data_IF_639615628702
#
_entry.id   IF_639615628702
#
_cell.length_a   1.000
_cell.length_b   1.000
_cell.length_c   1.000
_cell.angle_alpha   90.00
_cell.angle_beta   90.00
_cell.angle_gamma   90.00
#
_symmetry.space_group_name_H-M   'P 1'
#
loop_
_entity.id
_entity.type
_entity.pdbx_description
1 polymer ?
#
# COMPACT_ATOMS: atom_id res chain seq x y z
N UNK A 1 -21.69 -10.26 -22.18
CA UNK A 1 -20.83 -10.49 -22.81
C UNK A 1 -19.36 -10.61 -21.25
N UNK A 2 -18.73 -11.85 -21.13
CA UNK A 2 -17.98 -12.06 -19.68
C UNK A 2 -16.51 -11.42 -20.93
N UNK A 3 -16.07 -10.15 -19.77
CA UNK A 3 -14.66 -9.87 -20.20
C UNK A 3 -13.71 -10.28 -19.85
N UNK A 4 -12.77 -10.98 -20.46
CA UNK A 4 -12.04 -11.89 -20.13
C UNK A 4 -10.66 -11.59 -19.25
N UNK A 5 -10.60 -11.81 -18.52
CA UNK A 5 -10.03 -11.76 -17.22
C UNK A 5 -8.18 -10.71 -17.39
N UNK A 6 -7.73 -11.14 -18.34
CA UNK A 6 -6.40 -10.54 -18.83
C UNK A 6 -6.99 -9.13 -18.89
N UNK A 7 -8.27 -8.29 -19.94
CA UNK A 7 -8.39 -7.25 -20.21
C UNK A 7 -9.06 -6.59 -18.92
N UNK A 8 -9.75 -7.29 -18.28
CA UNK A 8 -10.61 -7.24 -16.81
C UNK A 8 -8.88 -6.18 -15.83
N UNK A 9 -8.17 -6.75 -15.88
CA UNK A 9 -6.69 -6.93 -15.05
C UNK A 9 -5.92 -5.33 -15.52
N UNK A 10 -6.02 -5.36 -16.85
CA UNK A 10 -5.17 -4.51 -17.50
C UNK A 10 -6.59 -2.77 -17.67
N UNK A 11 -7.74 -3.14 -17.28
CA UNK A 11 -8.64 -2.04 -17.07
C UNK A 11 -8.66 -1.54 -16.07
N UNK A 12 -8.58 -2.68 -14.50
CA UNK A 12 -8.17 -2.44 -12.92
C UNK A 12 -6.69 -1.56 -13.43
N UNK A 13 -5.70 -2.07 -13.74
CA UNK A 13 -4.52 -0.88 -13.59
C UNK A 13 -4.31 0.20 -14.50
N UNK A 14 -5.18 0.50 -15.31
CA UNK A 14 -5.26 1.95 -16.10
C UNK A 14 -6.43 2.80 -15.50
N UNK A 15 -7.50 2.25 -15.01
CA UNK A 15 -8.29 3.14 -14.56
C UNK A 15 -8.88 2.85 -13.30
N UNK A 16 -8.40 1.89 -12.11
CA UNK A 16 -8.72 1.90 -10.95
C UNK A 16 -7.83 1.83 -10.06
N UNK A 17 -6.61 1.44 -10.28
CA UNK A 17 -5.48 1.41 -9.49
C UNK A 17 -4.61 2.65 -8.84
N UNK A 18 -4.85 3.84 -9.51
CA UNK A 18 -4.51 5.47 -9.38
C UNK A 18 -5.61 5.63 -8.23
N UNK A 19 -6.52 5.49 -8.30
CA UNK A 19 -7.88 5.87 -7.40
C UNK A 19 -6.78 5.19 -6.13
N UNK A 20 -7.03 4.14 -6.19
CA UNK A 20 -6.98 2.82 -4.92
C UNK A 20 -5.41 3.60 -4.07
N UNK A 21 -4.70 4.07 -5.19
CA UNK A 21 -3.25 3.96 -4.74
C UNK A 21 -2.47 5.88 -4.34
N UNK A 22 -3.63 6.49 -4.75
CA UNK A 22 -3.59 7.66 -4.63
C UNK A 22 -3.21 8.56 -3.21
N UNK A 23 -2.14 9.07 -3.27
CA UNK A 23 -1.21 9.94 -1.77
C UNK A 23 -1.65 8.92 -0.64
N UNK A 24 -0.91 7.51 -1.35
CA UNK A 24 -0.93 6.51 -0.09
C UNK A 24 0.76 7.01 0.45
N UNK A 25 1.20 7.51 0.01
CA UNK A 25 2.40 7.42 0.32
C UNK A 25 2.60 8.51 1.05
N UNK A 26 1.75 9.88 0.77
CA UNK A 26 1.85 10.84 2.02
C UNK A 26 0.91 10.55 2.98
N UNK A 27 -0.18 9.92 2.60
CA UNK A 27 -1.19 9.44 3.75
C UNK A 27 -0.81 8.30 4.43
N UNK A 28 -0.34 7.76 5.07
CA UNK A 28 -0.31 6.57 5.60
C UNK A 28 -1.53 5.71 6.13
N UNK A 29 -1.93 4.23 5.76
CA UNK A 29 -2.96 3.71 6.30
C UNK A 29 -2.84 3.66 7.64
N UNK A 30 -3.10 4.04 8.74
CA UNK A 30 -2.81 4.07 10.23
C UNK A 30 -4.15 3.63 10.54
N UNK A 31 -5.32 3.94 10.08
CA UNK A 31 -6.81 3.88 10.20
C UNK A 31 -7.22 2.51 9.42
N UNK A 32 -7.01 1.31 10.12
CA UNK A 32 -7.89 0.08 9.33
C UNK A 32 -9.22 0.24 8.89
N UNK A 33 -10.12 0.99 9.63
CA UNK A 33 -11.12 0.80 9.38
C UNK A 33 -11.31 1.68 7.40
N UNK A 34 -10.67 2.82 7.41
CA UNK A 34 -10.83 3.39 6.27
C UNK A 34 -10.26 2.67 5.11
N UNK A 35 -9.13 1.64 5.67
CA UNK A 35 -8.74 0.96 4.61
C UNK A 35 -9.32 -0.16 4.27
N UNK A 36 -10.00 -0.99 5.13
CA UNK A 36 -10.78 -1.64 4.72
C UNK A 36 -12.22 -1.59 3.98
N UNK A 37 -12.30 -0.47 3.62
CA UNK A 37 -13.35 0.24 2.97
C UNK A 37 -13.11 -0.05 1.51
N UNK A 38 -11.95 0.86 1.15
CA UNK A 38 -11.16 0.09 0.20
C UNK A 38 -10.87 -0.99 -0.55
N UNK A 39 -10.62 -2.03 0.34
CA UNK A 39 -10.07 -3.30 -0.21
C UNK A 39 -11.12 -3.95 -0.22
N UNK A 40 -12.29 -3.77 0.17
CA UNK A 40 -13.76 -4.54 0.31
C UNK A 40 -13.87 -3.83 -1.07
N UNK A 41 -14.11 -2.71 -1.55
CA UNK A 41 -14.03 -2.83 -2.31
C UNK A 41 -13.21 -3.20 -3.83
N UNK A 42 -12.04 -3.05 -3.93
CA UNK A 42 -11.05 -3.91 -4.68
C UNK A 42 -11.61 -5.29 -4.68
N UNK A 43 -11.14 -6.13 -3.55
CA UNK A 43 -11.84 -7.28 -3.47
C UNK A 43 -13.48 -7.64 -4.95
N UNK A 44 -14.22 -7.24 -4.48
CA UNK A 44 -15.59 -6.66 -5.25
C UNK A 44 -15.13 -6.50 -6.80
N UNK A 45 -14.14 -5.53 -7.13
CA UNK A 45 -13.71 -5.49 -8.46
C UNK A 45 -12.80 -6.95 -9.00
N UNK A 46 -12.17 -7.79 -8.08
CA UNK A 46 -11.52 -8.63 -8.83
C UNK A 46 -12.31 -9.71 -8.76
N UNK A 47 -13.51 -10.29 -7.92
CA UNK A 47 -14.59 -11.07 -8.27
C UNK A 47 -15.39 -11.03 -9.48
N UNK A 48 -15.48 -9.86 -9.76
CA UNK A 48 -16.09 -9.42 -11.01
C UNK A 48 -15.40 -9.37 -12.28
N UNK A 49 -13.75 -9.68 -12.35
CA UNK A 49 -12.96 -9.52 -13.54
C UNK A 49 -12.73 -11.46 -13.54
N UNK A 50 -12.89 -12.30 -12.50
CA UNK A 50 -12.13 -13.46 -12.27
C UNK A 50 -13.98 -14.03 -12.53
N UNK A 51 -14.90 -13.63 -12.31
CA UNK A 51 -16.34 -14.32 -12.18
C UNK A 51 -16.24 -15.31 -11.22
N UNK A 52 -15.90 -15.09 -10.67
CA UNK A 52 -16.17 -15.69 -9.03
C UNK A 52 -17.22 -15.08 -7.89
N UNK A 53 -17.74 -16.06 -7.35
CA UNK A 53 -18.65 -15.70 -6.29
C UNK A 53 -18.15 -15.00 -5.18
N UNK A 54 -18.94 -13.96 -4.37
CA UNK A 54 -18.36 -13.47 -3.40
C UNK A 54 -17.63 -14.58 -1.77
N UNK A 55 -18.08 -15.57 -2.11
CA UNK A 55 -17.68 -16.51 -0.86
C UNK A 55 -15.89 -17.70 -1.54
N UNK A 56 -15.53 -16.95 -2.60
CA UNK A 56 -14.39 -17.30 -2.69
C UNK A 56 -13.26 -16.56 -2.03
N UNK A 57 -12.44 -17.74 -2.02
CA UNK A 57 -11.30 -17.13 -1.02
C UNK A 57 -10.22 -16.08 -1.41
N UNK A 58 -9.96 -15.12 -0.54
CA UNK A 58 -9.46 -14.04 -0.85
C UNK A 58 -7.73 -14.09 -1.54
N UNK A 59 -7.16 -15.16 -0.67
CA UNK A 59 -5.82 -15.84 -1.52
C UNK A 59 -5.89 -15.82 -3.20
N UNK A 60 -7.28 -16.61 -3.40
CA UNK A 60 -7.45 -16.98 -5.05
C UNK A 60 -7.26 -15.82 -5.96
N UNK A 61 -7.89 -14.96 -5.21
CA UNK A 61 -8.40 -13.71 -6.24
C UNK A 61 -6.94 -12.84 -6.65
N UNK A 62 -6.29 -12.99 -5.59
CA UNK A 62 -4.44 -12.51 -5.96
C UNK A 62 -3.73 -13.31 -6.61
N UNK A 63 -3.66 -14.36 -6.37
CA UNK A 63 -2.90 -15.30 -6.78
C UNK A 63 -3.27 -15.63 -8.31
N UNK A 64 -4.48 -15.73 -8.34
CA UNK A 64 -4.99 -16.09 -10.02
C UNK A 64 -4.73 -14.74 -10.88
N UNK A 65 -4.84 -13.45 -10.35
CA UNK A 65 -4.74 -12.56 -10.65
C UNK A 65 -3.24 -11.80 -11.24
N UNK A 66 -2.55 -12.10 -10.33
CA UNK A 66 -1.54 -11.58 -10.04
C UNK A 66 -1.19 -9.96 -9.78
N UNK A 67 -2.35 -9.79 -9.12
CA UNK A 67 -2.53 -8.59 -8.23
C UNK A 67 -2.20 -8.36 -7.03
N UNK A 68 -1.72 -7.71 -6.34
CA UNK A 68 -0.90 -7.40 -4.69
C UNK A 68 -1.84 -7.16 -4.12
N UNK A 69 -2.23 -7.52 -2.76
CA UNK A 69 -3.46 -7.27 -1.51
C UNK A 69 -3.08 -5.86 -1.77
N UNK A 70 -4.19 -4.61 -1.72
CA UNK A 70 -3.75 -3.03 -1.65
C UNK A 70 -3.04 -3.01 -0.43
N UNK A 71 -2.98 -3.33 0.28
CA UNK A 71 -2.48 -3.16 1.91
C UNK A 71 -0.86 -2.89 1.63
N UNK A 72 -0.23 -3.93 1.06
CA UNK A 72 0.50 -4.48 0.36
C UNK A 72 1.67 -3.42 -0.78
N UNK A 73 0.36 -3.05 -1.28
CA UNK A 73 0.96 -2.03 -2.49
C UNK A 73 0.84 -0.58 -2.24
N UNK A 74 -0.10 -0.51 -1.26
CA UNK A 74 0.37 1.32 -0.46
C UNK A 74 1.22 1.15 0.40
N UNK A 75 1.73 0.22 1.04
CA UNK A 75 3.44 0.18 1.89
C UNK A 75 4.41 0.37 1.19
N UNK A 76 4.15 -0.28 -0.08
CA UNK A 76 5.51 -0.44 -0.91
C UNK A 76 5.38 0.95 -1.56
N UNK A 77 4.58 1.71 -2.01
CA UNK A 77 4.64 2.81 -2.47
C UNK A 77 5.14 4.23 -1.18
N UNK A 78 4.51 3.79 0.32
CA UNK A 78 4.95 4.57 1.22
C UNK A 78 7.38 4.49 0.94
N UNK A 79 7.05 3.02 1.09
CA UNK A 79 8.45 2.59 1.19
C UNK A 79 9.29 3.40 -0.03
N UNK A 80 8.81 3.17 -0.64
CA UNK A 80 9.83 4.01 -2.30
C UNK A 80 9.87 5.15 -2.12
N UNK A 81 9.01 5.54 -1.16
CA UNK A 81 8.74 7.28 -1.06
C UNK A 81 9.88 7.61 -0.22
N UNK A 82 10.22 6.76 0.87
CA UNK A 82 10.91 6.94 2.49
C UNK A 82 12.46 6.69 1.29
N UNK A 83 12.66 5.94 0.73
CA UNK A 83 14.10 5.78 0.20
C UNK A 83 14.40 6.86 -0.53
N UNK A 84 13.73 7.51 -1.52
CA UNK A 84 13.74 8.65 -2.40
C UNK A 84 13.74 10.14 -1.34
N UNK A 85 13.17 9.84 0.07
CA UNK A 85 13.59 11.04 1.01
C UNK A 85 14.93 10.55 1.65
N UNK A 86 15.42 9.74 1.56
CA UNK A 86 16.72 9.39 2.11
C UNK A 86 17.81 9.43 1.42
N UNK A 87 17.58 9.05 0.33
CA UNK A 87 18.54 9.65 -1.07
C UNK A 87 18.77 11.39 -1.40
N UNK A 88 17.75 11.70 -0.88
CA UNK A 88 18.02 13.41 -0.95
C UNK A 88 19.46 13.82 -0.30
N UNK A 89 19.46 15.48 -0.86
CA UNK A 89 21.45 16.07 -0.41
C UNK A 89 20.32 16.77 1.31
N UNK A 90 21.00 16.60 1.74
CA UNK A 90 20.71 17.13 3.48
C UNK A 90 20.09 18.84 3.28
N UNK A 91 20.38 19.45 2.42
CA UNK A 91 20.09 20.91 2.15
C UNK A 91 18.51 20.54 1.39
N UNK A 92 17.71 19.50 1.23
CA UNK A 92 16.70 19.37 0.28
C UNK A 92 15.50 19.65 1.46
N UNK A 93 14.68 20.52 1.67
CA UNK A 93 13.47 20.30 2.02
C UNK A 93 12.78 18.91 2.70
N UNK A 94 12.39 18.31 1.67
CA UNK A 94 11.89 16.87 2.26
C UNK A 94 12.66 16.02 3.24
N UNK A 95 14.57 15.92 2.78
CA UNK A 95 14.82 15.29 3.65
C UNK A 95 15.23 15.85 5.23
N UNK A 96 14.93 17.42 5.28
CA UNK A 96 15.01 18.12 6.56
C UNK A 96 13.59 17.76 7.28
N UNK A 97 12.52 17.78 6.44
CA UNK A 97 11.50 17.10 7.24
C UNK A 97 11.14 15.80 7.36
N UNK A 98 12.19 14.64 6.86
CA UNK A 98 12.02 13.05 7.18
C UNK A 98 12.95 13.32 8.36
N UNK A 99 13.99 13.88 8.97
CA UNK A 99 14.57 13.95 9.73
C UNK A 99 13.89 14.58 11.18
N UNK A 100 13.36 15.37 10.77
CA UNK A 100 12.35 16.06 11.61
C UNK A 100 11.21 15.22 12.36
N UNK A 101 10.66 14.96 11.28
CA UNK A 101 9.95 13.62 11.84
C UNK A 101 10.54 12.72 12.52
N UNK A 102 11.54 12.49 12.31
CA UNK A 102 12.41 11.24 13.21
C UNK A 102 12.53 11.60 14.67
N UNK A 103 12.73 12.58 14.32
CA UNK A 103 12.86 13.74 16.23
C UNK A 103 11.87 13.82 16.52
N UNK A 104 10.66 14.05 15.74
CA UNK A 104 9.44 13.80 16.68
C UNK A 104 8.73 12.52 16.82
N UNK A 105 8.97 11.59 16.28
CA UNK A 105 8.72 10.21 16.59
C UNK A 105 9.40 9.45 18.10
N UNK A 106 10.90 9.41 17.62
CA UNK A 106 11.82 9.59 18.73
C UNK A 106 11.27 10.20 20.28
N UNK A 107 10.37 11.28 20.26
CA UNK A 107 9.78 11.60 21.29
C UNK A 107 8.44 11.60 21.94
N UNK A 108 7.78 10.45 20.94
CA UNK A 108 6.34 9.63 20.90
C UNK A 108 4.89 10.89 20.24
N UNK A 109 5.84 11.70 19.74
CA UNK A 109 4.91 12.89 18.77
C UNK A 109 4.20 12.48 17.51
N UNK A 110 3.58 12.30 17.15
CA UNK A 110 3.03 11.79 15.81
C UNK A 110 3.64 12.50 14.38
N UNK A 111 4.53 12.28 13.45
CA UNK A 111 4.58 11.99 12.72
C UNK A 111 4.48 10.91 11.44
N UNK A 112 4.89 11.29 10.16
CA UNK A 112 4.92 10.67 8.63
C UNK A 112 5.61 9.10 8.88
N UNK A 113 6.43 9.21 9.78
CA UNK A 113 7.97 8.22 9.95
C UNK A 113 7.48 6.92 11.26
N UNK A 114 6.61 7.68 12.07
CA UNK A 114 6.14 6.87 13.12
C UNK A 114 4.78 6.31 12.95
N UNK A 115 3.72 7.07 11.67
CA UNK A 115 3.21 6.25 10.93
C UNK A 115 3.34 5.04 10.35
N UNK A 116 4.49 5.17 9.30
CA UNK A 116 5.02 4.12 8.93
C UNK A 116 5.86 2.76 9.62
N UNK A 117 6.51 3.60 10.85
CA UNK A 117 6.69 2.38 11.49
C UNK A 117 5.58 1.63 12.62
N UNK A 118 4.15 2.26 12.99
CA UNK A 118 3.03 1.70 13.09
C UNK A 118 1.95 0.80 12.39
N UNK A 119 2.61 0.89 10.78
CA UNK A 119 1.51 0.08 10.10
C UNK A 119 2.34 -1.04 9.25
N UNK A 120 4.16 -0.89 9.16
CA UNK A 120 5.03 -1.85 9.52
C UNK A 120 4.48 -2.75 10.57
N UNK A 121 4.87 -2.56 11.83
CA UNK A 121 4.45 -3.34 12.66
C UNK A 121 3.70 -3.88 12.62
N UNK A 122 2.46 -4.10 12.15
CA UNK A 122 0.96 -4.51 11.96
C UNK A 122 0.92 -5.43 10.96
N UNK A 123 1.62 -5.31 9.47
CA UNK A 123 1.65 -6.19 8.59
C UNK A 123 0.98 -8.00 8.62
N UNK A 124 0.25 -7.95 8.27
CA UNK A 124 -0.52 -9.67 8.29
C UNK A 124 0.94 -10.79 7.71
N UNK A 125 2.15 -10.40 8.01
CA UNK A 125 3.39 -11.55 7.86
C UNK A 125 4.50 -11.01 8.38
N UNK A 126 5.47 -11.60 8.75
CA UNK A 126 6.65 -11.36 9.09
C UNK A 126 7.26 -11.15 8.21
N UNK A 127 7.89 -9.24 8.26
CA UNK A 127 9.17 -8.87 7.74
C UNK A 127 10.69 -9.85 8.00
N UNK A 128 11.08 -10.35 6.70
CA UNK A 128 12.60 -10.96 7.31
C UNK A 128 13.60 -10.10 7.45
N UNK A 129 13.99 -10.23 8.91
CA UNK A 129 14.44 -9.36 9.75
C UNK A 129 15.99 -9.54 8.43
N UNK A 130 16.69 -8.34 8.20
CA UNK A 130 18.00 -8.45 7.30
C UNK A 130 17.76 -9.48 6.13
N UNK A 131 18.12 -8.69 5.15
CA UNK A 131 18.71 -8.41 3.80
C UNK A 131 18.80 -6.76 4.02
N UNK A 132 20.30 -6.44 3.82
CA UNK A 132 21.19 -5.24 3.90
C UNK A 132 20.79 -4.93 2.05
N UNK A 133 19.69 -4.04 1.80
CA UNK A 133 20.52 -3.61 -0.03
C UNK A 133 21.39 -2.60 0.31
#
# INVERSE_FOLDING_TARGET
GRLPPAIGCQLYYALIDCHLTHACDIVIDVDYTSLELLDSLNRALLHRILGVGKRSGVVQLYSELGIYPLRVHRIQLALHYLRYLVQLPDLHLAHKALLEGDNLRSRGVSSWIGDLEIVLGNLPFAMPRGYCF
#
